data_IF_053223840142
#
_entry.id   IF_053223840142
#
_cell.length_a   1.000
_cell.length_b   1.000
_cell.length_c   1.000
_cell.angle_alpha   90.00
_cell.angle_beta   90.00
_cell.angle_gamma   90.00
#
_symmetry.space_group_name_H-M   'P 1'
#
loop_
_entity.id
_entity.type
_entity.pdbx_description
1 polymer ?
#
# COMPACT_ATOMS: atom_id res chain seq x y z
N UNK A 1 20.30 21.70 11.31
CA UNK A 1 19.43 20.96 11.99
C UNK A 1 18.32 21.06 10.96
N UNK A 2 18.30 21.99 9.65
CA UNK A 2 17.03 21.59 8.83
C UNK A 2 17.38 20.05 7.61
N UNK A 3 19.08 20.11 7.62
CA UNK A 3 19.15 18.74 6.24
C UNK A 3 18.43 17.65 7.25
N UNK A 4 18.74 17.91 8.50
CA UNK A 4 18.59 16.64 9.22
C UNK A 4 17.40 15.78 9.59
N UNK A 5 16.24 17.16 9.26
CA UNK A 5 14.85 17.08 9.06
C UNK A 5 14.22 16.39 7.57
N UNK A 6 15.29 16.29 6.28
CA UNK A 6 15.02 16.39 5.20
C UNK A 6 14.91 15.20 5.31
N UNK A 7 16.46 14.20 5.70
CA UNK A 7 17.00 12.84 6.09
C UNK A 7 15.79 11.99 6.59
N UNK A 8 15.00 12.35 7.45
CA UNK A 8 14.08 11.74 8.20
C UNK A 8 13.08 11.19 7.11
N UNK A 9 12.25 11.92 6.09
CA UNK A 9 11.13 11.59 5.53
C UNK A 9 11.57 11.16 4.44
N UNK A 10 10.69 9.67 4.24
CA UNK A 10 11.38 8.53 3.65
C UNK A 10 11.59 8.59 2.15
N UNK A 11 10.51 9.49 1.17
CA UNK A 11 10.07 9.70 0.18
C UNK A 11 11.77 10.80 -0.23
N UNK A 12 12.20 11.54 0.81
CA UNK A 12 13.27 12.45 0.23
C UNK A 12 14.57 11.71 0.36
N UNK A 13 14.58 10.76 1.67
CA UNK A 13 16.43 9.61 1.26
C UNK A 13 15.53 8.54 0.17
N UNK A 14 14.80 8.37 -0.57
CA UNK A 14 14.66 7.45 -1.98
C UNK A 14 14.88 8.61 -3.06
N UNK A 15 14.42 9.15 -3.48
CA UNK A 15 14.06 10.73 -4.34
C UNK A 15 16.07 11.34 -4.24
N UNK A 16 17.08 11.04 -3.00
CA UNK A 16 18.09 11.36 -3.30
C UNK A 16 18.98 10.08 -3.80
N UNK A 17 18.63 8.57 -3.02
CA UNK A 17 19.11 7.56 -3.93
C UNK A 17 19.55 7.57 -5.26
N UNK A 18 18.34 7.73 -5.70
CA UNK A 18 17.52 8.03 -7.58
C UNK A 18 18.57 9.20 -8.07
N UNK A 19 19.09 10.13 -7.19
CA UNK A 19 20.17 10.99 -7.49
C UNK A 19 21.54 10.91 -8.00
N UNK A 20 21.74 9.77 -7.29
CA UNK A 20 23.11 9.56 -6.73
C UNK A 20 23.46 8.96 -7.60
N UNK A 21 24.72 9.20 -9.08
CA UNK A 21 25.04 9.23 -10.67
C UNK A 21 25.69 7.28 -10.34
N UNK A 22 25.66 6.61 -9.15
CA UNK A 22 26.04 5.10 -8.97
C UNK A 22 25.01 4.40 -8.77
N UNK A 23 23.50 5.22 -8.60
CA UNK A 23 22.82 4.15 -7.80
C UNK A 23 21.95 3.22 -8.66
N UNK A 24 22.81 1.89 -8.09
CA UNK A 24 22.52 0.64 -8.50
C UNK A 24 20.84 0.31 -8.37
N UNK A 25 19.71 1.14 -8.72
CA UNK A 25 18.38 0.49 -9.06
C UNK A 25 18.01 -0.79 -8.62
N UNK A 26 18.92 -1.46 -9.67
CA UNK A 26 18.87 -2.81 -10.43
C UNK A 26 19.13 -4.12 -9.67
N UNK A 27 19.77 -3.44 -7.96
CA UNK A 27 20.82 -4.34 -7.27
C UNK A 27 20.19 -3.96 -5.66
N UNK A 28 19.31 -4.90 -4.84
CA UNK A 28 19.11 -4.90 -3.63
C UNK A 28 20.11 -4.39 -2.97
N UNK A 29 20.03 -3.30 -2.16
CA UNK A 29 20.75 -3.32 -1.00
C UNK A 29 21.18 -4.11 -0.10
N UNK A 30 22.13 -4.29 0.66
CA UNK A 30 22.69 -5.25 1.34
C UNK A 30 22.15 -4.98 2.82
N UNK A 31 21.98 -6.11 3.65
CA UNK A 31 21.81 -6.77 4.46
C UNK A 31 21.57 -5.37 5.91
N UNK A 32 22.95 -4.93 5.74
CA UNK A 32 23.78 -3.87 6.30
C UNK A 32 22.88 -2.81 6.16
N UNK A 33 22.56 -2.31 4.93
CA UNK A 33 22.59 -0.96 4.63
C UNK A 33 20.78 -0.97 5.01
N UNK A 34 19.76 -1.81 4.68
CA UNK A 34 18.73 -1.50 4.91
C UNK A 34 18.41 -1.82 6.67
N UNK A 35 19.39 -2.05 7.23
CA UNK A 35 19.18 -2.30 8.92
C UNK A 35 19.78 -0.80 9.10
N UNK A 36 20.62 -0.28 8.71
CA UNK A 36 21.19 0.90 8.99
C UNK A 36 19.75 2.12 8.40
N UNK A 37 19.09 1.83 7.22
CA UNK A 37 17.93 2.60 6.90
C UNK A 37 16.40 2.42 8.06
N UNK A 38 16.49 1.38 8.03
CA UNK A 38 15.36 1.20 8.78
C UNK A 38 15.50 1.69 10.50
N UNK A 39 17.12 1.42 11.20
CA UNK A 39 17.15 2.15 12.27
C UNK A 39 16.91 3.65 12.04
N UNK A 40 17.11 4.05 11.47
CA UNK A 40 16.87 5.69 10.31
C UNK A 40 15.71 6.00 10.45
N UNK A 41 14.61 4.96 9.93
CA UNK A 41 13.61 5.63 10.00
C UNK A 41 12.49 5.39 11.10
N UNK A 42 13.17 4.05 12.00
CA UNK A 42 12.18 4.14 13.02
C UNK A 42 12.04 5.57 14.18
N UNK A 43 12.58 6.85 13.93
CA UNK A 43 12.24 7.70 14.68
C UNK A 43 11.26 9.00 13.69
N UNK A 44 10.80 8.72 12.76
CA UNK A 44 10.36 9.06 11.81
C UNK A 44 8.46 9.70 12.10
N UNK A 45 8.10 10.38 12.45
CA UNK A 45 6.42 10.40 13.16
C UNK A 45 5.75 10.41 12.37
N UNK A 46 4.82 8.66 12.22
CA UNK A 46 4.43 8.76 11.27
C UNK A 46 2.58 9.63 11.40
N UNK A 47 2.99 10.17 12.86
CA UNK A 47 1.52 11.35 12.76
C UNK A 47 1.64 13.00 12.42
N UNK A 48 2.65 12.95 11.65
CA UNK A 48 2.42 13.98 10.58
C UNK A 48 1.34 14.37 10.21
N UNK A 49 0.09 15.03 10.56
CA UNK A 49 -0.79 14.79 9.84
C UNK A 49 -1.02 14.56 8.77
N UNK A 50 -1.61 12.85 8.83
CA UNK A 50 -1.52 12.37 8.30
C UNK A 50 -2.95 12.16 7.12
N UNK A 51 -3.04 12.47 6.00
CA UNK A 51 -4.14 12.99 5.42
C UNK A 51 -5.66 11.77 5.89
N UNK A 52 -6.46 12.82 6.17
CA UNK A 52 -7.56 11.86 6.19
C UNK A 52 -8.39 10.58 5.44
N UNK A 53 -7.96 10.78 4.25
CA UNK A 53 -7.61 9.18 3.44
C UNK A 53 -6.58 8.20 3.61
N UNK A 54 -5.64 8.83 4.40
CA UNK A 54 -4.73 7.84 4.50
C UNK A 54 -5.17 7.02 6.45
N UNK A 55 -5.38 7.75 7.35
CA UNK A 55 -6.16 7.56 8.27
C UNK A 55 -7.11 6.23 7.94
N UNK A 56 -8.41 6.43 7.16
CA UNK A 56 -9.43 5.55 6.54
C UNK A 56 -8.87 4.48 5.83
N UNK A 57 -7.78 4.72 5.28
CA UNK A 57 -7.29 3.25 4.83
C UNK A 57 -6.58 2.58 5.25
N UNK A 58 -6.00 2.80 6.52
CA UNK A 58 -5.29 2.68 7.70
C UNK A 58 -6.54 1.56 8.13
N UNK A 59 -7.49 2.50 8.92
CA UNK A 59 -8.64 1.67 9.45
C UNK A 59 -9.28 0.46 8.61
N UNK A 60 -9.55 1.13 7.73
CA UNK A 60 -10.46 -0.21 6.44
C UNK A 60 -9.52 -1.71 6.27
N UNK A 61 -8.37 -1.28 6.31
CA UNK A 61 -7.18 -2.75 5.79
C UNK A 61 -7.44 -3.52 7.64
N UNK A 62 -7.12 -2.78 8.51
CA UNK A 62 -7.00 -3.37 9.91
C UNK A 62 -8.54 -4.04 10.10
N UNK A 63 -9.77 -3.24 9.76
CA UNK A 63 -11.12 -3.69 9.61
C UNK A 63 -10.70 -4.80 8.49
N UNK A 64 -10.24 -4.91 8.01
CA UNK A 64 -10.46 -6.02 6.79
C UNK A 64 -9.71 -7.31 7.37
N UNK A 65 -8.85 -7.03 8.20
CA UNK A 65 -7.86 -8.54 8.66
C UNK A 65 -8.57 -8.89 9.79
N UNK A 66 -9.16 -8.02 10.28
CA UNK A 66 -10.35 -8.94 11.27
C UNK A 66 -11.73 -10.23 10.97
N UNK A 67 -11.64 -9.91 10.05
CA UNK A 67 -12.42 -11.02 8.87
C UNK A 67 -12.17 -12.16 8.91
N UNK A 68 -12.81 -13.36 9.64
CA UNK A 68 -12.58 -14.97 9.60
C UNK A 68 -13.15 -15.56 8.47
N UNK A 69 -13.60 -14.65 7.64
CA UNK A 69 -14.62 -15.30 6.15
C UNK A 69 -14.66 -14.17 4.90
N UNK A 70 -14.09 -14.80 3.96
CA UNK A 70 -14.09 -14.23 3.14
C UNK A 70 -15.48 -13.44 2.37
N UNK A 71 -16.46 -14.21 2.55
CA UNK A 71 -17.63 -14.27 2.12
C UNK A 71 -18.44 -12.44 2.99
N UNK A 72 -17.31 -12.07 3.93
CA UNK A 72 -17.48 -11.03 4.67
C UNK A 72 -16.69 -9.87 4.30
N UNK A 73 -15.62 -10.36 3.37
CA UNK A 73 -14.67 -9.16 3.16
C UNK A 73 -15.82 -8.90 1.57
N UNK A 74 -16.33 -9.82 1.40
CA UNK A 74 -17.17 -9.73 -0.29
C UNK A 74 -18.43 -8.89 0.00
N UNK A 75 -18.87 -8.69 1.06
CA UNK A 75 -20.19 -7.36 1.30
C UNK A 75 -19.44 -6.40 1.84
N UNK A 76 -18.21 -6.11 2.23
CA UNK A 76 -17.45 -4.95 2.47
C UNK A 76 -16.98 -4.22 0.90
N UNK A 77 -16.64 -5.05 -0.13
CA UNK A 77 -16.58 -5.05 -1.60
C UNK A 77 -17.63 -4.59 -2.49
N UNK A 78 -18.66 -4.98 -1.65
CA UNK A 78 -20.05 -4.61 -2.82
C UNK A 78 -20.59 -3.56 -2.54
N UNK A 79 -20.22 -2.83 -0.57
CA UNK A 79 -20.99 -1.99 -0.18
C UNK A 79 -19.76 -0.64 -1.24
N UNK A 80 -18.37 -1.00 -1.12
CA UNK A 80 -17.74 -0.27 -1.94
C UNK A 80 -18.50 0.11 -3.23
N UNK A 81 -18.28 -1.03 -3.98
CA UNK A 81 -18.65 -0.81 -5.34
C UNK A 81 -19.96 0.17 -5.32
N UNK A 82 -21.14 -0.47 -4.89
CA UNK A 82 -22.68 0.48 -4.94
C UNK A 82 -22.37 1.93 -4.42
N UNK A 83 -21.65 2.51 -3.44
CA UNK A 83 -21.32 3.81 -2.81
C UNK A 83 -20.20 4.56 -4.47
N UNK A 84 -19.46 3.90 -4.80
CA UNK A 84 -18.65 4.25 -6.02
C UNK A 84 -19.84 4.39 -7.33
N UNK A 85 -20.54 3.90 -7.67
CA UNK A 85 -22.02 3.52 -8.71
C UNK A 85 -22.64 5.00 -8.22
N UNK A 86 -23.12 5.06 -6.92
CA UNK A 86 -24.17 6.24 -6.71
C UNK A 86 -23.35 7.65 -6.55
N UNK A 87 -22.42 7.51 -6.33
CA UNK A 87 -21.16 9.13 -6.53
C UNK A 87 -20.75 9.01 -8.14
N UNK A 88 -21.35 8.22 -9.16
CA UNK A 88 -21.19 8.64 -10.32
C UNK A 88 -20.00 8.71 -10.75
N UNK A 89 -18.84 7.10 -10.44
CA UNK A 89 -17.71 7.07 -10.51
C UNK A 89 -17.77 5.11 -10.52
N UNK A 90 -18.43 5.03 -12.17
CA UNK A 90 -18.96 3.88 -11.92
C UNK A 90 -17.28 2.85 -12.34
N UNK A 91 -16.24 3.43 -13.20
CA UNK A 91 -14.89 2.61 -13.26
C UNK A 91 -14.34 2.42 -12.10
N UNK A 92 -14.53 3.18 -10.91
CA UNK A 92 -13.55 2.47 -9.58
C UNK A 92 -14.73 0.96 -8.93
N UNK A 93 -15.95 2.01 -9.04
CA UNK A 93 -16.98 0.28 -8.94
C UNK A 93 -16.27 -0.52 -9.61
N UNK A 94 -16.01 -0.74 -10.98
CA UNK A 94 -15.72 -1.86 -12.01
C UNK A 94 -14.31 -2.39 -11.49
N UNK A 95 -13.30 -1.89 -10.70
CA UNK A 95 -12.26 -2.27 -10.25
C UNK A 95 -12.32 -3.23 -9.07
N UNK A 96 -13.45 -2.50 -8.10
CA UNK A 96 -13.68 -3.74 -6.98
C UNK A 96 -14.14 -4.65 -7.67
N UNK A 97 -15.19 -4.75 -8.13
CA UNK A 97 -16.03 -5.92 -8.35
C UNK A 97 -14.60 -6.96 -9.04
N UNK A 98 -13.81 -6.46 -9.59
CA UNK A 98 -12.82 -7.52 -10.23
C UNK A 98 -12.46 -8.13 -9.46
N UNK A 99 -11.92 -7.59 -7.77
CA UNK A 99 -11.71 -8.30 -7.33
C UNK A 99 -12.33 -9.23 -6.36
N UNK A 100 -13.46 -9.07 -6.73
CA UNK A 100 -13.97 -10.33 -6.44
C UNK A 100 -14.38 -11.54 -7.35
N UNK A 101 -13.88 -11.62 -8.72
CA UNK A 101 -13.97 -12.48 -9.73
C UNK A 101 -13.17 -13.35 -9.20
N UNK A 102 -13.05 -14.68 -9.07
CA UNK A 102 -11.91 -15.66 -9.01
C UNK A 102 -10.92 -15.35 -10.03
N UNK A 103 -9.65 -15.40 -9.86
CA UNK A 103 -8.33 -15.17 -11.01
C UNK A 103 -8.84 -16.07 -12.01
N UNK A 104 -9.08 -16.41 -13.15
CA UNK A 104 -9.08 -17.70 -14.17
C UNK A 104 -7.69 -18.28 -14.30
N UNK A 105 -6.43 -17.43 -13.46
CA UNK A 105 -5.58 -17.80 -13.22
C UNK A 105 -5.22 -19.60 -12.95
N UNK A 106 -5.83 -19.84 -11.64
CA UNK A 106 -5.77 -20.70 -10.82
C UNK A 106 -7.00 -21.77 -11.41
N UNK A 107 -7.78 -21.50 -12.17
CA UNK A 107 -8.65 -22.99 -12.24
C UNK A 107 -7.95 -23.38 -13.41
N UNK A 108 -6.58 -23.37 -14.68
CA UNK A 108 -6.29 -24.20 -15.37
C UNK A 108 -5.30 -25.00 -14.37
N UNK A 109 -4.75 -25.67 -13.47
CA UNK A 109 -3.75 -25.92 -12.93
C UNK A 109 -4.09 -27.49 -12.23
N UNK A 110 -5.18 -28.10 -12.54
CA UNK A 110 -5.57 -29.10 -11.70
C UNK A 110 -6.49 -29.79 -12.90
N UNK A 111 -6.29 -30.67 -13.78
CA UNK A 111 -6.36 -31.28 -14.94
C UNK A 111 -5.31 -31.93 -16.07
N UNK A 112 -4.47 -32.85 -15.34
CA UNK A 112 -3.43 -33.76 -15.55
C UNK A 112 -3.51 -34.97 -14.60
#
# INVERSE_FOLDING_TARGET
QALAKEFAHPAALLARWLQQPDAHVTQPPDEADLEALARRLRGYPKDRDEPVELQLLNIIRDFLSEFPKEEQKRLLMMLLADGMRAARKPGHADRVDALTKPDPAISGATDV
#
